data_IF_627945855349
#
_entry.id   IF_627945855349
#
_cell.length_a   1.000
_cell.length_b   1.000
_cell.length_c   1.000
_cell.angle_alpha   90.00
_cell.angle_beta   90.00
_cell.angle_gamma   90.00
#
_symmetry.space_group_name_H-M   'P 1'
#
loop_
_entity.id
_entity.type
_entity.pdbx_description
1 polymer ?
#
# COMPACT_ATOMS: atom_id res chain seq x y z
N UNK A 1 18.60 -9.29 11.30
CA UNK A 1 19.42 -9.73 10.19
C UNK A 1 19.56 -8.07 9.36
N UNK A 2 20.93 -7.72 8.51
CA UNK A 2 21.10 -5.96 7.95
C UNK A 2 20.29 -6.35 6.84
N UNK A 3 19.87 -7.44 5.84
CA UNK A 3 18.76 -6.83 5.06
C UNK A 3 17.52 -6.55 5.52
N UNK A 4 16.84 -7.02 6.73
CA UNK A 4 15.57 -6.71 6.95
C UNK A 4 15.29 -5.17 7.83
N UNK A 5 16.80 -4.54 8.41
CA UNK A 5 16.51 -3.40 8.77
C UNK A 5 16.50 -2.21 7.31
N UNK A 6 17.63 -2.93 6.63
CA UNK A 6 17.48 -1.97 5.06
C UNK A 6 16.34 -1.99 4.48
N UNK A 7 15.46 -3.25 4.77
CA UNK A 7 14.07 -3.21 3.89
C UNK A 7 13.10 -2.14 4.69
N UNK A 8 13.16 -2.76 6.00
CA UNK A 8 12.65 -1.72 6.65
C UNK A 8 12.59 0.10 6.68
N UNK A 9 13.71 0.15 6.70
CA UNK A 9 14.51 1.73 6.43
C UNK A 9 14.12 2.34 5.06
N UNK A 10 14.06 1.41 4.33
CA UNK A 10 13.12 1.94 2.76
C UNK A 10 11.67 1.63 2.99
N UNK A 11 10.90 1.14 3.20
CA UNK A 11 9.81 1.19 3.55
C UNK A 11 9.47 2.59 4.16
N UNK A 12 10.32 2.98 5.31
CA UNK A 12 10.09 4.07 6.14
C UNK A 12 10.12 5.76 4.95
N UNK A 13 11.42 5.10 4.42
CA UNK A 13 11.67 6.36 3.27
C UNK A 13 10.43 6.40 2.47
N UNK A 14 9.68 4.95 1.45
CA UNK A 14 8.79 5.25 0.45
C UNK A 14 7.55 5.99 1.52
N UNK A 15 7.26 5.75 2.31
CA UNK A 15 6.02 6.30 3.54
C UNK A 15 6.21 8.07 3.44
N UNK A 16 7.54 8.10 4.08
CA UNK A 16 7.67 9.86 3.94
C UNK A 16 7.59 10.65 2.39
N UNK A 17 7.88 9.78 1.74
CA UNK A 17 7.88 10.63 0.04
C UNK A 17 6.11 10.34 -0.69
N UNK A 18 5.67 9.33 -0.30
CA UNK A 18 4.40 9.23 -0.75
C UNK A 18 2.97 9.36 0.18
N UNK A 19 3.00 9.28 1.30
CA UNK A 19 1.97 10.18 2.48
C UNK A 19 1.25 11.02 2.10
N UNK A 20 2.95 12.29 1.79
CA UNK A 20 1.90 13.73 1.20
C UNK A 20 0.71 13.82 0.20
N UNK A 21 1.35 12.99 -0.58
CA UNK A 21 0.77 13.07 -1.75
C UNK A 21 -0.91 12.00 -2.22
N UNK A 22 -0.98 11.21 -1.11
CA UNK A 22 -2.34 10.38 -0.57
C UNK A 22 -2.62 11.00 0.28
N UNK A 23 -4.45 10.97 -0.13
CA UNK A 23 -5.41 11.31 0.46
C UNK A 23 -5.72 10.60 2.22
N UNK A 24 -5.12 9.32 2.05
CA UNK A 24 -5.01 8.54 3.43
C UNK A 24 -3.86 7.74 2.97
N UNK A 25 -3.79 7.57 4.25
CA UNK A 25 -2.61 5.81 4.08
C UNK A 25 -3.11 5.03 5.08
N UNK A 26 -3.10 3.47 4.89
CA UNK A 26 -3.51 2.30 5.94
C UNK A 26 -2.82 1.43 5.62
N UNK A 27 -2.03 0.81 6.79
CA UNK A 27 -1.43 -0.32 7.42
C UNK A 27 -2.33 -1.61 6.64
N UNK A 28 -1.38 -2.11 5.94
CA UNK A 28 -1.69 -3.56 5.31
C UNK A 28 -1.40 -4.76 6.46
N UNK A 29 -2.06 -5.76 6.43
CA UNK A 29 -1.80 -6.66 7.36
C UNK A 29 -0.38 -7.32 7.33
N UNK A 30 0.45 -7.91 8.52
CA UNK A 30 1.68 -8.61 8.34
C UNK A 30 2.04 -9.88 6.92
N UNK A 31 2.90 -9.17 5.73
CA UNK A 31 2.63 -10.35 4.95
C UNK A 31 3.99 -11.08 5.23
N UNK A 32 3.94 -12.26 5.29
CA UNK A 32 5.25 -13.14 5.29
C UNK A 32 6.66 -12.74 3.68
N UNK A 33 7.36 -11.79 4.25
CA UNK A 33 8.42 -12.00 3.04
C UNK A 33 8.63 -10.09 2.77
N UNK A 34 7.48 -9.53 2.99
CA UNK A 34 7.47 -8.19 2.92
C UNK A 34 8.13 -7.40 4.14
N UNK A 35 8.91 -6.15 4.04
CA UNK A 35 8.90 -5.64 5.24
C UNK A 35 7.69 -4.73 5.61
N UNK A 36 7.10 -4.33 4.33
CA UNK A 36 6.26 -3.01 4.56
C UNK A 36 4.95 -3.56 3.94
N UNK A 37 3.20 -3.23 4.19
CA UNK A 37 2.43 -3.54 3.03
C UNK A 37 1.88 -2.36 3.68
N UNK A 38 1.22 -1.60 2.61
CA UNK A 38 0.52 -0.39 2.87
C UNK A 38 -0.19 -0.22 2.09
N UNK A 39 -1.60 0.41 1.58
CA UNK A 39 -2.48 1.02 0.65
C UNK A 39 -2.85 2.54 1.13
N UNK A 40 -2.52 3.10 -0.16
CA UNK A 40 -2.82 4.56 -0.59
C UNK A 40 -3.54 5.12 -0.96
N UNK A 41 -4.46 5.90 -0.40
CA UNK A 41 -5.84 6.18 -1.47
C UNK A 41 -5.15 7.38 -1.96
N UNK A 42 -5.22 7.85 -3.27
CA UNK A 42 -4.90 9.36 -3.86
C UNK A 42 -6.31 9.70 -4.71
N UNK A 43 -6.55 11.09 -4.87
CA UNK A 43 -7.25 11.62 -6.40
C UNK A 43 -7.17 10.94 -7.39
N UNK A 44 -8.02 10.77 -8.44
CA UNK A 44 -8.41 9.87 -9.34
C UNK A 44 -7.08 10.60 -10.50
N UNK A 45 -7.41 12.02 -10.18
CA UNK A 45 -6.32 12.48 -10.97
C UNK A 45 -4.81 12.73 -11.11
N UNK A 46 -4.50 12.28 -9.86
CA UNK A 46 -3.46 12.07 -8.80
C UNK A 46 -2.65 10.79 -9.41
N UNK A 47 -3.41 9.63 -9.73
CA UNK A 47 -3.20 8.35 -9.66
C UNK A 47 -1.89 8.41 -10.82
N UNK A 48 -1.58 8.34 -11.86
CA UNK A 48 -0.71 8.25 -12.52
C UNK A 48 0.72 8.78 -12.11
N UNK A 49 0.83 9.97 -11.93
CA UNK A 49 1.69 10.65 -11.13
C UNK A 49 2.31 10.19 -9.20
N UNK A 50 1.56 9.86 -8.80
CA UNK A 50 1.61 9.21 -7.76
C UNK A 50 2.56 7.57 -8.19
N UNK A 51 1.68 6.76 -9.13
CA UNK A 51 2.31 5.49 -9.79
C UNK A 51 3.74 5.92 -10.25
N UNK A 52 3.70 7.04 -10.88
CA UNK A 52 5.34 7.40 -11.26
C UNK A 52 6.03 7.58 -10.55
N UNK A 53 5.67 8.10 -9.48
CA UNK A 53 6.59 9.01 -8.32
C UNK A 53 7.00 7.59 -7.53
N UNK A 54 6.10 6.28 -7.17
CA UNK A 54 6.86 5.14 -7.04
C UNK A 54 7.28 4.21 -7.61
N UNK A 55 7.45 4.06 -8.71
CA UNK A 55 8.08 3.72 -9.79
C UNK A 55 9.64 3.94 -9.74
N UNK A 56 9.67 5.61 -9.59
CA UNK A 56 10.93 6.59 -9.66
C UNK A 56 11.58 5.77 -8.28
N UNK A 57 11.07 5.90 -7.01
CA UNK A 57 11.64 5.51 -5.53
C UNK A 57 12.25 4.00 -6.17
N UNK A 58 11.28 2.72 -6.72
CA UNK A 58 11.40 1.70 -7.12
C UNK A 58 12.45 1.59 -7.37
N UNK A 59 13.32 2.14 -8.76
CA UNK A 59 14.20 2.09 -9.75
C UNK A 59 15.71 2.82 -8.90
N UNK A 60 15.27 3.72 -8.10
CA UNK A 60 16.49 4.52 -7.63
C UNK A 60 17.09 3.52 -6.51
N UNK A 61 15.85 2.67 -5.94
CA UNK A 61 16.21 1.71 -4.65
C UNK A 61 16.59 0.57 -5.11
N UNK A 62 16.41 0.09 -6.38
CA UNK A 62 16.70 -1.08 -7.22
C UNK A 62 17.80 -1.89 -6.78
N UNK A 63 17.68 -3.09 -6.02
CA UNK A 63 18.59 -3.98 -4.91
C UNK A 63 18.24 -3.91 -3.50
N UNK A 64 17.41 -2.58 -3.01
CA UNK A 64 17.28 -2.60 -1.55
C UNK A 64 15.82 -2.78 -1.38
N UNK A 65 14.35 -2.65 -2.13
CA UNK A 65 13.21 -2.64 -2.13
C UNK A 65 12.72 -3.91 -3.31
N UNK A 66 12.01 -4.76 -3.16
CA UNK A 66 10.37 -4.88 -4.42
C UNK A 66 9.35 -4.04 -3.75
N UNK A 67 9.17 -3.18 -4.93
CA UNK A 67 7.96 -2.40 -4.74
C UNK A 67 6.58 -3.21 -5.48
N UNK A 68 5.75 -3.51 -4.77
CA UNK A 68 4.48 -4.10 -5.49
C UNK A 68 3.08 -3.06 -5.64
N UNK A 69 3.18 -2.56 -6.79
CA UNK A 69 1.60 -1.93 -6.86
C UNK A 69 0.43 -2.79 -7.19
N UNK A 70 -0.63 -3.05 -6.57
CA UNK A 70 -2.03 -3.28 -7.00
C UNK A 70 -2.44 -1.92 -7.06
N UNK A 71 -2.74 -1.51 -8.50
CA UNK A 71 -4.10 -0.58 -8.74
C UNK A 71 -3.58 -0.10 -10.37
N UNK A 72 -4.89 0.94 -10.64
CA UNK A 72 -6.08 0.94 -9.96
C UNK A 72 -6.76 0.42 -9.60
N UNK A 73 -7.07 0.47 -8.32
CA UNK A 73 -8.18 -0.79 -8.00
C UNK A 73 -9.60 -0.65 -8.02
N UNK A 74 -10.43 -0.89 -8.84
CA UNK A 74 -12.14 -0.37 -9.27
C UNK A 74 -11.89 -0.10 -7.69
N UNK A 75 -13.51 0.74 -8.08
CA UNK A 75 -13.98 1.87 -7.02
C UNK A 75 -14.49 1.20 -5.82
N UNK A 76 -15.01 0.10 -6.22
CA UNK A 76 -15.53 -1.77 -5.36
C UNK A 76 -14.55 -2.37 -4.56
N UNK A 77 -13.38 -2.23 -4.32
CA UNK A 77 -12.20 -2.94 -4.21
C UNK A 77 -12.16 -1.57 -2.46
N UNK A 78 -12.25 -0.65 -2.90
CA UNK A 78 -12.42 0.31 -1.36
C UNK A 78 -13.37 -0.19 -0.33
N UNK A 79 -14.29 -0.93 -0.94
CA UNK A 79 -15.70 -1.31 -0.08
C UNK A 79 -14.64 -2.97 0.59
N UNK A 80 -14.12 -2.73 1.82
CA UNK A 80 -13.97 -3.79 2.57
C UNK A 80 -15.35 -3.99 3.56
N UNK A 81 -15.29 -5.61 2.74
CA UNK A 81 -15.83 -6.56 3.83
C UNK A 81 -16.29 -6.03 5.46
N UNK A 82 -17.40 -5.28 5.36
CA UNK A 82 -18.61 -5.55 6.46
C UNK A 82 -19.18 -6.98 6.11
N UNK A 83 -18.38 -8.03 6.36
CA UNK A 83 -18.98 -9.64 6.20
C UNK A 83 -18.65 -9.85 7.80
N UNK A 84 -19.98 -9.55 8.64
CA UNK A 84 -20.71 -11.21 9.51
C UNK A 84 -21.30 -10.35 10.18
N UNK A 85 -22.55 -11.66 10.37
CA UNK A 85 -22.92 -12.20 10.17
C UNK A 85 -24.70 -11.72 9.87
N UNK A 86 -25.50 -12.30 9.56
CA UNK A 86 -26.94 -12.48 9.14
C UNK A 86 -27.59 -13.40 10.34
N UNK A 87 -28.05 -13.15 11.62
CA UNK A 87 -28.63 -14.29 12.18
C UNK A 87 -30.21 -14.40 11.75
N UNK A 88 -30.00 -15.48 11.08
CA UNK A 88 -31.32 -16.13 11.15
C UNK A 88 -32.04 -16.26 11.91
N UNK A 89 -32.86 -15.64 12.74
CA UNK A 89 -33.72 -15.82 13.92
C UNK A 89 -35.16 -15.70 13.24
N UNK A 90 -35.82 -16.44 13.21
CA UNK A 90 -37.34 -16.81 13.27
C UNK A 90 -38.16 -16.80 12.95
N UNK A 91 -38.93 -17.57 12.12
CA UNK A 91 -40.46 -17.12 11.45
C UNK A 91 -40.97 -19.04 11.34
#
# INVERSE_FOLDING_TARGET
AALARRAADAGRRVLRELTPRARAVAAGPEVQGCALNVSFLVERDAGDAFLAEAQRFASDNRGHVELRLAGPLPCYSFVAAEARPVPVGGG
#
